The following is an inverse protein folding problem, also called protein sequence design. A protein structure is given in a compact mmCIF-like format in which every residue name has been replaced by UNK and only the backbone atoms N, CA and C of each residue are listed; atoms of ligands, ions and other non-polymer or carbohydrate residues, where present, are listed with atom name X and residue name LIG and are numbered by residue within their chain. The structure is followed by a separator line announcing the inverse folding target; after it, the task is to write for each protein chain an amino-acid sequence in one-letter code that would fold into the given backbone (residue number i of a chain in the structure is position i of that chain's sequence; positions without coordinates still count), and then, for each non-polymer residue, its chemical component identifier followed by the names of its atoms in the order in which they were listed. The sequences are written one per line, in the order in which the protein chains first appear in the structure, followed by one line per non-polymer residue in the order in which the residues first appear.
data_IF_317608794812
#
_entry.id   IF_317608794812
#
_cell.length_a   1.000
_cell.length_b   1.000
_cell.length_c   1.000
_cell.angle_alpha   90.00
_cell.angle_beta   90.00
_cell.angle_gamma   90.00
#
_symmetry.space_group_name_H-M   'P 1'
#
loop_
_entity.id
_entity.type
_entity.pdbx_description
1 polymer ?
#
# COMPACT_ATOMS: atom_id res chain seq x y z
N UNK A 1 5.88 -23.08 -32.53
CA UNK A 1 5.56 -21.67 -31.51
C UNK A 1 5.04 -21.59 -30.71
N UNK A 2 5.21 -21.64 -29.38
CA UNK A 2 4.05 -21.82 -28.08
C UNK A 2 4.17 -20.74 -27.66
N UNK A 3 2.86 -20.11 -28.30
CA UNK A 3 2.03 -19.06 -27.41
C UNK A 3 1.84 -18.77 -26.51
N UNK A 4 2.67 -17.74 -25.35
CA UNK A 4 2.53 -18.25 -23.72
C UNK A 4 1.17 -17.26 -23.72
N UNK A 5 0.23 -18.32 -23.18
CA UNK A 5 -1.23 -17.58 -21.99
C UNK A 5 -0.65 -17.03 -21.21
N UNK A 6 -0.66 -15.27 -21.40
CA UNK A 6 -0.39 -14.98 -20.45
C UNK A 6 -1.82 -14.49 -19.47
N UNK A 7 -1.90 -15.30 -18.25
CA UNK A 7 -2.92 -14.70 -17.57
C UNK A 7 -2.77 -13.39 -17.18
N UNK A 8 -3.85 -12.57 -17.16
CA UNK A 8 -3.74 -11.34 -16.63
C UNK A 8 -4.79 -11.47 -15.02
N UNK A 9 -3.96 -11.37 -14.47
CA UNK A 9 -4.91 -11.27 -12.65
C UNK A 9 -5.56 -9.44 -13.27
N UNK A 10 -6.79 -9.59 -13.52
CA UNK A 10 -7.33 -8.47 -13.40
C UNK A 10 -8.34 -8.13 -11.61
N UNK A 11 -7.68 -7.48 -11.15
CA UNK A 11 -8.85 -7.64 -9.71
C UNK A 11 -9.80 -6.32 -10.40
N UNK A 12 -11.34 -6.76 -10.42
CA UNK A 12 -12.74 -6.34 -10.37
C UNK A 12 -12.88 -5.06 -8.94
N UNK A 13 -12.34 -3.71 -9.93
CA UNK A 13 -12.66 -2.58 -8.88
C UNK A 13 -14.00 -2.52 -9.35
N UNK A 14 -15.23 -2.45 -8.23
CA UNK A 14 -16.50 -1.84 -8.62
C UNK A 14 -16.29 -0.06 -9.38
N UNK A 15 -17.05 -0.03 -9.74
CA UNK A 15 -17.36 1.59 -10.59
C UNK A 15 -17.05 2.98 -9.80
N UNK A 16 -17.25 2.41 -8.55
CA UNK A 16 -16.92 3.66 -7.48
C UNK A 16 -15.51 4.02 -6.76
N UNK A 17 -14.99 2.48 -7.46
CA UNK A 17 -13.59 1.94 -6.52
C UNK A 17 -13.72 1.40 -5.03
N UNK A 18 -13.53 0.56 -4.90
CA UNK A 18 -14.05 -0.84 -3.50
C UNK A 18 -13.89 0.22 -2.55
N UNK A 19 -14.44 1.06 -1.57
CA UNK A 19 -14.00 1.25 -0.40
C UNK A 19 -14.44 0.28 0.94
N UNK A 20 -13.54 0.19 1.73
CA UNK A 20 -13.58 -0.28 3.04
C UNK A 20 -14.39 -0.11 4.33
N UNK A 21 -14.47 -0.20 4.99
CA UNK A 21 -15.25 0.18 6.43
C UNK A 21 -14.18 -0.33 6.89
N UNK A 22 -13.94 0.37 8.38
CA UNK A 22 -12.82 0.19 9.33
C UNK A 22 -13.41 -1.82 9.69
N UNK A 23 -13.94 -2.44 9.80
CA UNK A 23 -14.51 -4.25 9.81
C UNK A 23 -14.23 -4.53 8.74
N UNK A 24 -13.90 -4.25 7.48
CA UNK A 24 -13.75 -4.88 6.35
C UNK A 24 -12.78 -4.84 5.89
N UNK A 25 -12.01 -4.00 6.10
CA UNK A 25 -10.53 -3.77 6.32
C UNK A 25 -9.53 -4.43 6.98
N UNK A 26 -9.97 -4.26 8.28
CA UNK A 26 -9.63 -5.37 9.78
C UNK A 26 -9.67 -7.10 9.24
N UNK A 27 -10.80 -7.57 8.71
CA UNK A 27 -11.75 -8.63 8.19
C UNK A 27 -10.15 -8.99 6.99
N UNK A 28 -9.93 -8.07 6.20
CA UNK A 28 -9.09 -8.58 5.08
C UNK A 28 -7.77 -8.42 5.04
N UNK A 29 -7.36 -7.63 6.27
CA UNK A 29 -5.94 -7.43 6.82
C UNK A 29 -5.45 -8.63 7.50
N UNK A 30 -6.51 -9.08 8.34
CA UNK A 30 -6.23 -10.39 8.95
C UNK A 30 -5.62 -9.33 10.69
N UNK A 31 -5.98 -8.36 11.01
CA UNK A 31 -6.04 -7.42 12.37
C UNK A 31 -6.95 -7.44 12.70
N UNK A 32 -6.47 -7.15 14.40
CA UNK A 32 -7.57 -5.75 15.28
C UNK A 32 -7.59 -4.64 14.62
N UNK A 33 -9.02 -3.98 14.97
CA UNK A 33 -9.33 -2.64 14.90
C UNK A 33 -8.31 -1.48 15.47
N UNK A 34 -7.76 -2.10 16.90
CA UNK A 34 -6.76 -1.39 17.88
C UNK A 34 -5.32 -0.76 16.41
N UNK A 35 -5.31 -1.73 16.08
CA UNK A 35 -3.87 -1.66 14.88
C UNK A 35 -4.25 -0.61 13.93
N UNK A 36 -5.15 -0.88 13.00
CA UNK A 36 -5.63 0.02 12.07
C UNK A 36 -6.06 1.81 12.23
N UNK A 37 -6.17 1.51 13.53
CA UNK A 37 -6.83 2.83 14.01
C UNK A 37 -5.04 3.92 14.39
N UNK A 38 -4.24 2.60 14.99
CA UNK A 38 -2.70 3.16 15.18
C UNK A 38 -1.99 3.54 14.20
N UNK A 39 -1.43 3.04 12.79
CA UNK A 39 -1.56 2.87 11.87
C UNK A 39 -2.20 4.67 10.84
N UNK A 40 -3.15 4.63 11.27
CA UNK A 40 -3.95 5.94 10.82
C UNK A 40 -3.19 7.03 12.04
N UNK A 41 -3.15 6.84 13.46
CA UNK A 41 -2.84 8.17 14.08
C UNK A 41 -1.15 8.09 13.65
N UNK A 42 -0.23 7.17 12.70
CA UNK A 42 0.97 7.63 12.74
C UNK A 42 0.87 7.77 10.97
N UNK A 43 -0.10 7.91 10.49
CA UNK A 43 -0.20 8.29 8.84
C UNK A 43 0.43 7.57 8.39
N UNK A 44 0.43 6.20 8.79
CA UNK A 44 0.75 5.36 7.46
C UNK A 44 -0.31 4.79 6.49
N UNK A 45 -1.75 4.79 7.39
CA UNK A 45 -2.95 4.87 6.00
C UNK A 45 -3.49 6.37 6.44
N UNK A 46 -4.74 6.13 5.95
CA UNK A 46 -5.42 7.12 6.50
C UNK A 46 -7.14 7.22 5.42
N UNK A 47 -8.37 7.01 6.30
CA UNK A 47 -9.34 7.02 5.73
C UNK A 47 -9.45 8.18 4.69
N UNK A 48 -11.05 7.65 3.75
CA UNK A 48 -10.93 9.12 2.46
C UNK A 48 -11.57 9.85 2.71
N UNK A 49 -12.00 10.39 4.20
CA UNK A 49 -12.16 11.31 4.99
C UNK A 49 -12.30 11.13 6.49
N UNK A 50 -11.80 13.03 7.05
CA UNK A 50 -10.90 12.65 8.00
C UNK A 50 -12.12 13.13 9.21
N UNK A 51 -13.03 12.17 9.68
CA UNK A 51 -14.24 11.81 10.22
C UNK A 51 -13.71 11.64 11.49
N UNK A 52 -14.05 12.27 12.89
CA UNK A 52 -13.78 12.10 14.25
C UNK A 52 -13.96 10.74 14.88
N UNK A 53 -15.57 10.53 13.85
CA UNK A 53 -16.46 8.53 14.41
C UNK A 53 -15.61 8.17 13.36
N UNK A 54 -13.73 7.21 14.10
CA UNK A 54 -13.59 6.24 13.74
C UNK A 54 -14.17 5.32 12.93
N UNK A 55 -15.65 5.07 13.83
CA UNK A 55 -16.47 3.57 13.46
C UNK A 55 -17.31 4.10 11.79
N UNK A 56 -17.09 5.68 10.90
CA UNK A 56 -17.39 5.83 9.79
C UNK A 56 -16.08 6.07 8.70
N UNK A 57 -15.21 5.82 9.10
CA UNK A 57 -13.94 5.68 8.50
C UNK A 57 -14.43 4.79 7.36
N UNK A 58 -13.94 4.73 6.19
CA UNK A 58 -13.75 4.50 4.61
C UNK A 58 -12.53 4.19 4.47
N UNK A 59 -11.81 3.46 3.82
CA UNK A 59 -10.60 3.01 3.02
C UNK A 59 -10.66 2.49 1.89
N UNK A 60 -9.61 3.07 1.07
CA UNK A 60 -9.44 2.59 -0.37
C UNK A 60 -8.64 1.42 -0.67
N UNK A 61 -8.57 0.85 -1.86
CA UNK A 61 -7.22 -0.20 -2.18
C UNK A 61 -6.10 0.38 -2.00
N UNK A 62 -5.70 1.32 -1.84
CA UNK A 62 -4.42 1.77 -1.60
C UNK A 62 -4.03 1.46 0.12
N UNK A 63 -5.22 1.86 0.97
CA UNK A 63 -5.02 2.29 2.04
C UNK A 63 -5.09 0.41 2.77
N UNK A 64 -6.05 -0.44 2.23
CA UNK A 64 -5.87 -1.92 2.23
C UNK A 64 -4.75 -2.84 1.98
N UNK A 65 -3.62 -2.41 0.73
CA UNK A 65 -2.28 -2.47 0.61
C UNK A 65 -1.41 -2.39 1.39
N UNK A 66 -1.76 -0.96 1.87
CA UNK A 66 -0.57 -0.58 2.39
C UNK A 66 -0.29 -1.36 4.13
N UNK A 67 -1.83 -1.54 4.17
CA UNK A 67 -1.90 -2.15 5.50
C UNK A 67 -1.32 -3.61 5.87
N UNK A 68 -1.65 -4.51 4.77
CA UNK A 68 -0.92 -5.42 4.28
C UNK A 68 0.53 -5.94 4.25
N UNK A 69 1.29 -4.80 3.94
CA UNK A 69 2.68 -4.11 3.61
C UNK A 69 3.13 -4.23 4.84
N UNK A 70 2.39 -3.19 5.73
CA UNK A 70 2.69 -3.08 7.19
C UNK A 70 2.79 -4.47 8.00
N UNK A 71 2.14 -5.33 7.99
CA UNK A 71 1.58 -6.37 8.78
C UNK A 71 2.66 -7.51 8.54
N UNK A 72 2.76 -7.56 7.30
CA UNK A 72 4.16 -7.97 6.61
C UNK A 72 5.52 -8.02 6.94
N UNK A 73 5.42 -6.56 6.87
CA UNK A 73 6.76 -5.83 7.21
C UNK A 73 7.24 -6.04 8.83
N UNK A 74 6.07 -5.87 9.97
CA UNK A 74 6.15 -6.04 10.98
C UNK A 74 6.53 -7.16 11.81
N UNK A 75 5.68 -8.38 11.29
CA UNK A 75 6.07 -10.14 11.20
C UNK A 75 8.15 -10.22 10.58
N UNK A 76 7.89 -9.73 9.77
CA UNK A 76 9.18 -9.81 9.25
C UNK A 76 10.60 -9.53 10.52
N UNK A 77 9.97 -8.31 10.71
CA UNK A 77 11.46 -7.54 11.69
C UNK A 77 11.13 -7.46 12.68
N UNK A 78 9.76 -7.96 13.50
CA UNK A 78 9.56 -7.87 14.78
C UNK A 78 9.79 -6.20 15.24
N UNK A 79 9.17 -5.28 14.57
CA UNK A 79 9.12 -3.82 14.79
C UNK A 79 8.20 -3.20 15.89
N UNK A 80 8.37 -2.49 16.80
CA UNK A 80 7.16 -1.70 17.01
C UNK A 80 6.40 -0.33 15.85
N UNK A 81 5.55 0.19 16.58
CA UNK A 81 4.69 0.82 15.86
C UNK A 81 5.23 1.80 14.95
N UNK A 82 5.84 2.71 15.95
CA UNK A 82 6.55 3.58 15.25
C UNK A 82 7.82 3.47 14.35
N UNK A 83 8.79 2.58 14.71
CA UNK A 83 9.68 1.78 13.88
C UNK A 83 9.44 1.95 12.64
N UNK A 84 7.76 0.43 12.52
CA UNK A 84 7.45 0.22 11.46
C UNK A 84 6.86 1.46 10.77
N UNK A 85 6.21 2.34 10.77
CA UNK A 85 5.92 3.86 10.77
C UNK A 85 6.88 4.45 9.30
N UNK A 86 8.05 4.71 10.39
CA UNK A 86 9.36 5.06 9.96
C UNK A 86 9.96 4.30 8.94
N UNK A 87 10.16 3.04 9.07
CA UNK A 87 10.81 1.99 8.13
C UNK A 87 9.97 2.22 6.69
N UNK A 88 8.80 1.78 6.69
CA UNK A 88 7.43 2.47 5.59
C UNK A 88 7.62 3.96 4.93
N UNK A 89 7.70 4.52 5.30
CA UNK A 89 8.34 6.02 5.30
C UNK A 89 10.12 5.96 4.05
N UNK A 90 10.78 5.16 4.92
CA UNK A 90 12.20 5.06 4.19
C UNK A 90 12.00 4.28 3.16
N UNK A 91 11.18 3.61 3.34
CA UNK A 91 11.23 1.91 2.19
C UNK A 91 10.52 3.02 0.96
N UNK A 92 9.68 3.38 1.10
CA UNK A 92 9.14 4.04 -0.08
C UNK A 92 9.59 5.71 -0.49
N UNK A 93 10.71 6.12 0.47
CA UNK A 93 11.33 7.19 -0.29
C UNK A 93 12.97 6.30 -1.12
N UNK A 94 13.22 4.90 -0.51
CA UNK A 94 14.15 4.00 -1.42
C UNK A 94 13.72 3.53 -2.72
N UNK A 95 11.83 3.60 -3.02
CA UNK A 95 11.52 3.11 -4.05
C UNK A 95 10.91 4.05 -4.92
N UNK A 96 10.86 5.21 -4.87
CA UNK A 96 11.33 6.86 -5.07
C UNK A 96 12.25 7.08 -5.78
N UNK A 97 13.87 6.48 -5.16
CA UNK A 97 15.32 6.79 -5.75
C UNK A 97 15.16 6.02 -6.68
N UNK A 98 15.01 5.04 -6.90
CA UNK A 98 15.35 3.34 -7.53
C UNK A 98 14.43 4.20 -8.93
N UNK A 99 13.19 4.36 -9.14
CA UNK A 99 11.79 4.80 -10.12
C UNK A 99 12.35 5.72 -10.69
N UNK A 100 13.65 6.61 -10.02
CA UNK A 100 14.17 8.16 -11.19
C UNK A 100 15.55 7.31 -11.53
N UNK A 101 16.41 6.59 -10.72
CA UNK A 101 16.88 6.27 -11.30
C UNK A 101 17.06 5.30 -12.43
N UNK A 102 15.96 4.39 -12.78
CA UNK A 102 15.22 3.72 -13.48
C UNK A 102 15.28 4.39 -14.86
N UNK A 103 13.62 5.48 -14.88
CA UNK A 103 13.31 6.47 -15.51
C UNK A 103 14.28 7.41 -16.10
N UNK A 104 15.45 7.56 -15.62
CA UNK A 104 17.33 7.96 -16.35
C UNK A 104 17.32 7.36 -16.82
N UNK A 105 18.25 5.95 -16.84
CA UNK A 105 18.74 4.99 -17.19
C UNK A 105 18.12 4.96 -18.58
N UNK A 106 16.43 4.71 -18.46
CA UNK A 106 15.65 4.34 -19.70
C UNK A 106 15.50 5.63 -20.62
N UNK A 107 15.73 7.05 -20.33
CA UNK A 107 16.21 7.75 -20.87
C UNK A 107 17.31 7.94 -21.91
N UNK A 108 18.23 7.72 -21.15
CA UNK A 108 20.17 7.69 -21.87
C UNK A 108 19.53 6.61 -22.27
N UNK A 109 19.25 5.67 -22.98
CA UNK A 109 19.17 4.30 -23.29
C UNK A 109 18.08 5.37 -24.95
N UNK A 110 17.46 5.82 -24.86
CA UNK A 110 16.59 6.00 -25.40
C UNK A 110 17.44 7.37 -26.57
N UNK A 111 18.23 7.71 -25.44
CA UNK A 111 19.03 9.02 -26.70
C UNK A 111 20.09 8.48 -27.49
N UNK A 112 20.40 7.18 -27.22
CA UNK A 112 21.80 6.75 -27.54
C UNK A 112 20.96 5.47 -28.28
N UNK A 113 20.08 5.79 -28.91
CA UNK A 113 19.42 4.70 -30.13
C UNK A 113 19.46 3.17 -29.51
N UNK A 114 19.72 2.41 -28.71
CA UNK A 114 19.25 1.03 -28.25
C UNK A 114 18.13 1.16 -27.59
#
# INVERSE_FOLDING_TARGET
MTSKDRILMVEVTDTDGSTFSLREICERGGCHAEFVIKLVDYGVIAPLDEVPEVRQWQFDVAALSRLQKALRLQRDLKLNLPGLAMSLELLDEVQGMRREVDRLNQRIRQLMGE
#
